data_IF_457807556031
#
_entry.id   IF_457807556031
#
_cell.length_a   1.000
_cell.length_b   1.000
_cell.length_c   1.000
_cell.angle_alpha   90.00
_cell.angle_beta   90.00
_cell.angle_gamma   90.00
#
_symmetry.space_group_name_H-M   'P 1'
#
loop_
_entity.id
_entity.type
_entity.pdbx_description
1 polymer ?
#
# COMPACT_ATOMS: atom_id res chain seq x y z
N UNK A 1 7.59 -3.77 -2.37
CA UNK A 1 8.43 -4.05 -1.15
C UNK A 1 8.52 -5.78 -1.17
N UNK A 2 7.33 -6.55 -1.30
CA UNK A 2 7.51 -7.59 -1.39
C UNK A 2 8.49 -8.89 -1.80
N UNK A 3 8.28 -8.17 -3.71
CA UNK A 3 9.06 -8.77 -4.85
C UNK A 3 10.72 -8.06 -4.20
N UNK A 4 11.07 -7.11 -3.21
CA UNK A 4 12.76 -6.32 -3.01
C UNK A 4 12.87 -7.44 -2.16
N UNK A 5 11.51 -7.75 -1.43
CA UNK A 5 12.51 -9.14 0.51
C UNK A 5 12.13 -10.90 -0.54
N UNK A 6 12.27 -10.56 -1.82
CA UNK A 6 12.36 -11.85 -2.17
C UNK A 6 11.09 -12.97 -2.50
N UNK A 7 10.01 -12.49 -2.06
CA UNK A 7 8.83 -13.09 -2.48
C UNK A 7 8.32 -13.12 -4.04
N UNK A 8 7.64 -13.85 -4.70
CA UNK A 8 7.12 -14.44 -5.97
C UNK A 8 5.52 -13.42 -5.18
N UNK A 9 4.93 -13.23 -6.42
CA UNK A 9 3.85 -12.29 -6.54
C UNK A 9 2.46 -13.28 -7.35
N UNK A 10 1.99 -13.76 -7.37
CA UNK A 10 0.98 -15.15 -8.09
C UNK A 10 0.37 -14.05 -8.36
N UNK A 11 -0.31 -14.00 -9.55
CA UNK A 11 -1.63 -14.06 -10.65
C UNK A 11 -2.66 -14.51 -10.01
N UNK A 12 -2.98 -15.58 -9.44
CA UNK A 12 -4.31 -15.97 -8.83
C UNK A 12 -4.48 -16.21 -7.74
N UNK A 13 -5.66 -15.94 -6.41
CA UNK A 13 -5.46 -16.64 -5.35
C UNK A 13 -5.37 -18.01 -4.59
N UNK A 14 -5.68 -18.62 -5.65
CA UNK A 14 -5.73 -19.92 -5.89
C UNK A 14 -4.25 -20.49 -5.84
N UNK A 15 -3.16 -20.96 -4.97
CA UNK A 15 -2.03 -21.05 -5.31
C UNK A 15 -1.15 -20.34 -4.32
N UNK A 16 -1.39 -19.11 -4.06
CA UNK A 16 -0.13 -18.19 -3.27
C UNK A 16 -0.70 -18.48 -1.96
N UNK A 17 0.57 -18.31 -1.14
CA UNK A 17 0.50 -18.89 0.60
C UNK A 17 -0.24 -17.92 1.01
N UNK A 18 -0.13 -16.65 0.50
CA UNK A 18 -1.05 -15.54 1.34
C UNK A 18 -1.59 -14.58 0.43
N UNK A 19 -2.62 -14.21 0.88
CA UNK A 19 -3.52 -13.17 -0.21
C UNK A 19 -3.47 -11.66 0.79
N UNK A 20 -2.64 -10.37 -0.02
CA UNK A 20 -2.95 -9.15 0.67
C UNK A 20 -4.00 -8.28 -0.10
N UNK A 21 -4.98 -8.16 0.54
CA UNK A 21 -6.22 -6.87 0.08
C UNK A 21 -5.78 -5.66 0.55
N UNK A 22 -5.27 -4.98 -0.54
CA UNK A 22 -5.48 -3.48 -0.38
C UNK A 22 -6.46 -2.89 -0.57
N UNK A 23 -7.23 -1.92 0.43
CA UNK A 23 -8.73 -2.00 0.29
C UNK A 23 -8.60 -0.23 0.29
N UNK A 24 -9.80 -0.10 -0.12
CA UNK A 24 -10.42 1.66 -0.06
C UNK A 24 -11.45 1.82 0.66
N UNK A 25 -11.50 2.81 1.51
CA UNK A 25 -12.80 3.35 2.41
C UNK A 25 -13.21 4.74 2.19
N UNK A 26 -12.96 5.24 0.71
CA UNK A 26 -12.91 6.30 0.95
C UNK A 26 -14.92 7.16 0.38
N UNK A 27 -15.44 6.18 -0.87
CA UNK A 27 -16.68 6.23 -1.13
C UNK A 27 -17.24 4.82 -1.05
N UNK A 28 -18.52 4.44 -0.29
CA UNK A 28 -19.58 3.82 -0.37
C UNK A 28 -19.27 2.51 -1.42
N UNK A 29 -19.65 2.66 -2.50
CA UNK A 29 -18.67 1.63 -3.67
C UNK A 29 -17.64 0.90 -3.40
N UNK A 30 -16.67 2.17 -3.13
CA UNK A 30 -15.46 1.12 -3.10
C UNK A 30 -15.15 0.56 -1.64
N UNK A 31 -15.88 0.84 -0.56
CA UNK A 31 -16.17 -0.37 1.01
C UNK A 31 -16.61 -1.17 0.05
N UNK A 32 -17.67 -1.40 -0.28
CA UNK A 32 -18.66 -2.68 -0.51
C UNK A 32 -17.32 -3.44 -1.62
N UNK A 33 -17.00 -3.10 -3.07
CA UNK A 33 -15.74 -3.96 -3.73
C UNK A 33 -15.15 -4.15 -2.70
N UNK A 34 -14.35 -3.54 -2.24
CA UNK A 34 -12.68 -4.25 -0.98
C UNK A 34 -13.78 -5.49 -0.06
N UNK A 35 -14.90 -5.14 0.13
CA UNK A 35 -15.36 -6.42 1.38
C UNK A 35 -15.42 -7.45 0.27
N UNK A 36 -16.18 -7.17 -0.71
CA UNK A 36 -16.19 -8.32 -1.53
C UNK A 36 -15.42 -9.00 -2.41
N UNK A 37 -13.84 -8.15 -2.40
CA UNK A 37 -12.80 -8.89 -2.65
C UNK A 37 -11.81 -9.58 -1.73
N UNK A 38 -12.41 -8.97 -0.77
CA UNK A 38 -11.19 -9.65 0.53
C UNK A 38 -12.69 -11.12 0.88
N UNK A 39 -13.75 -11.11 1.03
CA UNK A 39 -14.76 -12.54 0.54
C UNK A 39 -14.52 -13.13 -0.21
N UNK A 40 -14.37 -13.20 -1.63
CA UNK A 40 -13.39 -13.72 -2.64
C UNK A 40 -11.83 -14.34 -2.38
N UNK A 41 -10.79 -13.21 -2.02
CA UNK A 41 -9.69 -14.26 -1.15
C UNK A 41 -9.93 -14.65 -0.48
N UNK A 42 -10.96 -14.69 1.28
CA UNK A 42 -11.56 -15.61 1.59
C UNK A 42 -12.09 -17.14 1.21
N UNK A 43 -12.60 -16.74 0.21
CA UNK A 43 -13.04 -18.22 -0.43
C UNK A 43 -12.37 -18.97 -1.24
N UNK A 44 -11.28 -18.20 -2.05
CA UNK A 44 -10.17 -19.18 -2.65
C UNK A 44 -9.45 -19.51 -2.22
N UNK A 45 -8.82 -18.78 -1.06
CA UNK A 45 -7.46 -19.16 -0.48
C UNK A 45 -7.23 -18.88 0.77
N UNK A 46 -8.21 -18.67 1.97
CA UNK A 46 -8.44 -18.45 3.53
C UNK A 46 -7.47 -18.34 3.87
N UNK A 47 -6.53 -17.76 3.26
CA UNK A 47 -5.33 -16.56 4.42
C UNK A 47 -5.14 -15.48 4.09
N UNK A 48 -5.75 -14.55 4.51
CA UNK A 48 -5.79 -13.27 3.92
C UNK A 48 -5.72 -11.96 4.89
N UNK A 49 -4.75 -11.39 4.44
CA UNK A 49 -4.53 -9.82 5.32
C UNK A 49 -4.49 -9.07 4.81
N UNK A 50 -5.86 -8.28 5.60
CA UNK A 50 -6.39 -7.13 5.16
C UNK A 50 -5.75 -5.64 5.12
N UNK A 51 -4.92 -4.45 4.55
CA UNK A 51 -4.51 -3.01 4.94
C UNK A 51 -4.95 -2.27 3.92
N UNK A 52 -4.99 -0.89 4.01
CA UNK A 52 -5.55 0.13 3.22
C UNK A 52 -6.46 0.76 4.54
N UNK A 53 -7.27 1.89 3.09
CA UNK A 53 -8.17 2.77 4.24
C UNK A 53 -9.74 2.32 4.95
N UNK A 54 -9.88 1.06 4.36
CA UNK A 54 -10.88 0.39 5.30
C UNK A 54 -10.30 0.27 6.40
N UNK A 55 -8.87 -0.48 6.54
CA UNK A 55 -8.37 -1.02 8.10
C UNK A 55 -8.72 -0.27 8.87
N UNK A 56 -8.85 0.90 8.94
CA UNK A 56 -9.13 1.71 10.42
C UNK A 56 -10.56 1.16 10.81
N UNK A 57 -11.42 0.54 10.15
CA UNK A 57 -13.05 -0.23 10.39
C UNK A 57 -13.01 -1.01 10.69
N UNK A 58 -11.88 -1.72 11.38
CA UNK A 58 -11.29 -3.38 11.87
C UNK A 58 -12.80 -3.82 11.70
N UNK A 59 -13.50 -3.24 12.85
CA UNK A 59 -14.86 -3.89 13.34
C UNK A 59 -15.28 -4.21 12.27
N UNK A 60 -16.12 -3.51 10.93
CA UNK A 60 -16.51 -3.84 9.85
C UNK A 60 -16.32 -4.63 9.21
N UNK A 61 -14.91 -5.08 8.96
CA UNK A 61 -14.21 -6.01 8.43
C UNK A 61 -14.11 -7.18 9.02
N UNK A 62 -14.32 -7.39 10.08
CA UNK A 62 -13.90 -8.35 11.12
C UNK A 62 -15.66 -9.17 10.95
N UNK A 63 -16.74 -8.18 11.11
CA UNK A 63 -17.93 -8.43 11.47
C UNK A 63 -18.52 -9.44 10.15
N UNK A 64 -18.05 -9.07 8.60
CA UNK A 64 -18.42 -9.64 7.48
C UNK A 64 -17.06 -11.24 7.42
N UNK A 65 -16.26 -10.97 7.40
CA UNK A 65 -14.73 -11.54 7.58
C UNK A 65 -14.23 -12.01 8.73
N UNK A 66 -14.81 -13.22 9.60
CA UNK A 66 -14.19 -12.77 11.13
C UNK A 66 -13.16 -13.62 10.89
N UNK A 67 -12.66 -14.57 10.31
CA UNK A 67 -11.17 -15.29 10.06
C UNK A 67 -10.14 -14.32 9.06
N UNK A 68 -10.17 -13.10 8.54
CA UNK A 68 -9.18 -12.46 8.13
C UNK A 68 -7.83 -12.52 9.37
N UNK A 69 -6.76 -12.71 8.27
CA UNK A 69 -5.48 -12.90 9.90
C UNK A 69 -4.94 -11.76 10.22
N UNK A 70 -4.73 -10.60 9.69
CA UNK A 70 -4.81 -9.23 10.60
C UNK A 70 -5.60 -8.10 9.83
N UNK A 71 -6.18 -7.31 10.30
CA UNK A 71 -6.21 -6.17 10.01
C UNK A 71 -4.72 -4.85 10.12
N UNK A 72 -4.70 -3.96 8.79
CA UNK A 72 -3.86 -2.92 9.02
C UNK A 72 -4.18 -1.90 8.52
N UNK A 73 -3.86 -0.52 8.94
CA UNK A 73 -4.42 0.66 8.14
C UNK A 73 -3.54 1.34 7.34
N UNK A 74 -3.56 2.44 6.31
CA UNK A 74 -3.40 2.68 4.87
C UNK A 74 -2.10 2.59 5.20
N UNK A 75 -1.14 3.22 6.51
CA UNK A 75 0.31 3.81 6.77
C UNK A 75 1.13 2.69 7.41
N UNK A 76 0.39 1.13 7.07
CA UNK A 76 1.27 0.38 8.11
C UNK A 76 1.77 -0.96 7.25
N UNK A 77 2.78 -0.35 6.52
CA UNK A 77 3.49 -0.88 5.46
C UNK A 77 4.60 -2.11 6.55
N UNK A 78 4.94 -1.45 7.29
CA UNK A 78 5.96 -2.05 8.58
C UNK A 78 5.03 -3.48 9.07
N UNK A 79 3.64 -3.04 9.32
CA UNK A 79 3.09 -3.96 10.19
C UNK A 79 2.48 -5.15 8.82
N UNK A 80 1.87 -4.87 7.59
CA UNK A 80 1.87 -5.74 6.52
C UNK A 80 2.97 -6.91 6.22
N UNK A 81 3.74 -6.08 6.77
CA UNK A 81 5.45 -7.40 5.99
C UNK A 81 5.75 -8.08 7.63
N UNK A 82 5.85 -7.41 8.72
CA UNK A 82 5.41 -8.62 9.72
C UNK A 82 4.47 -9.63 9.76
N UNK A 83 3.43 -9.24 9.50
CA UNK A 83 2.24 -10.03 9.40
C UNK A 83 2.74 -10.89 8.95
N UNK A 84 2.98 -10.62 7.31
CA UNK A 84 3.72 -11.55 6.13
C UNK A 84 4.73 -12.50 6.48
N UNK A 85 5.58 -12.32 7.03
CA UNK A 85 6.88 -12.98 7.89
C UNK A 85 6.46 -13.91 8.85
N UNK A 86 5.54 -13.26 9.61
CA UNK A 86 4.75 -14.61 10.85
C UNK A 86 4.24 -15.47 9.87
N UNK A 87 3.39 -15.35 8.86
CA UNK A 87 2.90 -16.47 8.23
C UNK A 87 2.84 -16.92 6.76
N UNK A 88 4.03 -16.54 6.19
CA UNK A 88 5.06 -16.70 5.19
C UNK A 88 6.48 -17.25 5.60
N UNK A 89 7.24 -18.20 5.21
CA UNK A 89 8.76 -18.34 5.52
C UNK A 89 9.08 -16.88 5.09
N UNK A 90 10.04 -16.21 5.16
CA UNK A 90 11.07 -15.44 4.69
C UNK A 90 12.14 -16.21 4.26
N UNK A 91 11.86 -15.34 2.77
CA UNK A 91 13.12 -16.34 1.73
C UNK A 91 13.85 -15.94 2.21
N UNK A 92 14.85 -16.54 1.30
CA UNK A 92 16.66 -16.51 1.68
C UNK A 92 17.08 -14.97 1.03
N UNK A 93 17.61 -14.49 1.81
CA UNK A 93 17.80 -13.20 1.65
C UNK A 93 18.76 -12.78 0.36
N UNK A 94 18.27 -11.82 -0.12
CA UNK A 94 18.14 -11.20 -1.50
C UNK A 94 19.95 -11.32 -1.51
N UNK A 95 20.34 -11.07 -2.83
CA UNK A 95 21.17 -11.37 -2.84
C UNK A 95 21.48 -9.97 -4.06
N UNK A 96 22.28 -8.53 -4.10
CA UNK A 96 22.13 -7.97 -5.32
C UNK A 96 22.99 -8.14 -6.32
N UNK A 97 24.15 -9.21 -6.08
CA UNK A 97 24.81 -9.40 -7.11
C UNK A 97 24.36 -10.58 -8.02
N UNK A 98 23.42 -11.21 -7.46
CA UNK A 98 22.77 -11.93 -8.39
C UNK A 98 21.26 -11.80 -8.91
N UNK A 99 20.39 -11.38 -7.93
CA UNK A 99 19.07 -10.71 -8.59
C UNK A 99 18.95 -9.54 -8.78
N UNK A 100 19.20 -8.92 -9.24
CA UNK A 100 19.35 -7.39 -10.09
C UNK A 100 17.97 -6.68 -9.42
N UNK A 101 17.75 -7.25 -8.53
CA UNK A 101 16.71 -6.20 -7.81
C UNK A 101 17.09 -5.05 -6.78
N UNK A 102 16.87 -3.83 -7.34
CA UNK A 102 17.35 -2.87 -6.60
C UNK A 102 16.92 -2.90 -5.15
N UNK A 103 17.66 -2.17 -4.28
CA UNK A 103 17.07 -2.05 -2.42
C UNK A 103 16.27 -1.38 -2.42
N UNK A 104 15.64 -0.12 -3.35
CA UNK A 104 14.34 0.50 -3.20
C UNK A 104 13.37 0.46 -3.93
N UNK A 105 13.49 -1.53 -4.33
CA UNK A 105 12.33 -1.77 -5.04
C UNK A 105 11.98 -1.90 -6.42
N UNK A 106 10.82 -2.63 -6.87
CA UNK A 106 10.89 -2.80 -8.08
C UNK A 106 9.53 -1.39 -8.93
N UNK A 107 10.23 -0.37 -9.30
CA UNK A 107 8.68 0.39 -9.79
C UNK A 107 7.96 -0.32 -10.69
N UNK A 108 6.50 0.05 -10.67
CA UNK A 108 5.14 -0.91 -11.38
C UNK A 108 4.84 -0.22 -12.56
N UNK A 109 5.70 1.16 -12.29
CA UNK A 109 4.91 2.32 -13.39
C UNK A 109 6.07 2.28 -14.43
N UNK A 110 4.73 2.74 -15.67
CA UNK A 110 5.73 2.95 -17.09
C UNK A 110 6.70 3.66 -16.55
N UNK A 111 8.16 3.31 -18.11
CA UNK A 111 9.31 4.42 -17.61
C UNK A 111 9.42 6.11 -17.86
N UNK A 112 8.54 6.46 -18.55
CA UNK A 112 8.31 7.58 -18.79
C UNK A 112 8.02 8.52 -17.31
N UNK A 113 6.89 7.58 -16.56
CA UNK A 113 6.97 8.56 -15.70
C UNK A 113 6.20 7.88 -13.88
N UNK A 114 6.82 8.99 -13.06
CA UNK A 114 6.98 8.22 -11.62
C UNK A 114 5.94 9.11 -10.60
N UNK A 115 5.26 8.01 -9.63
CA UNK A 115 4.85 8.83 -8.42
C UNK A 115 6.20 9.28 -7.36
N UNK A 116 6.01 10.35 -6.91
CA UNK A 116 6.99 10.93 -5.56
C UNK A 116 6.09 11.47 -4.80
N UNK A 117 6.01 11.04 -3.42
CA UNK A 117 5.01 11.08 -2.56
C UNK A 117 5.76 11.63 -1.81
N UNK A 118 5.49 12.88 -1.59
CA UNK A 118 6.00 14.16 -0.72
C UNK A 118 5.21 14.40 0.81
N UNK A 119 4.05 14.00 0.93
CA UNK A 119 3.65 14.17 2.37
C UNK A 119 2.67 12.68 2.73
N UNK A 120 2.15 12.85 3.59
CA UNK A 120 1.18 12.18 3.65
C UNK A 120 -0.31 12.58 4.98
N UNK A 121 -1.22 12.64 5.12
CA UNK A 121 -2.78 13.25 5.81
C UNK A 121 -2.85 14.34 5.17
N UNK A 122 -3.90 14.77 6.11
CA UNK A 122 -4.40 16.02 5.56
C UNK A 122 -4.85 17.16 6.42
N UNK A 123 -4.58 18.08 6.97
CA UNK A 123 -4.91 19.81 7.89
C UNK A 123 -6.27 19.89 7.98
N UNK A 124 -6.86 20.09 6.36
CA UNK A 124 -7.93 20.28 6.25
C UNK A 124 -9.17 19.58 7.02
N UNK A 125 -10.19 20.02 7.53
CA UNK A 125 -11.13 19.79 8.55
C UNK A 125 -12.24 19.51 7.48
N UNK A 126 -12.47 19.77 6.38
CA UNK A 126 -13.70 19.71 5.46
C UNK A 126 -14.52 19.28 5.88
N UNK A 127 -15.90 19.92 5.88
CA UNK A 127 -17.05 18.41 6.56
C UNK A 127 -17.47 17.66 5.62
N UNK A 128 -17.35 17.44 4.71
CA UNK A 128 -17.69 16.21 3.54
C UNK A 128 -16.52 15.44 3.70
N UNK A 129 -14.93 15.57 4.46
CA UNK A 129 -14.27 14.91 3.93
C UNK A 129 -13.52 14.01 4.64
N UNK A 130 -13.24 12.54 4.54
CA UNK A 130 -13.00 11.66 5.72
C UNK A 130 -11.80 11.50 5.62
N UNK A 131 -11.10 12.03 4.67
CA UNK A 131 -9.34 11.85 4.67
C UNK A 131 -8.67 12.32 5.99
N UNK A 132 -8.60 13.20 7.12
CA UNK A 132 -8.50 13.35 8.02
C UNK A 132 -8.85 11.90 8.92
N UNK A 133 -9.57 11.61 8.91
CA UNK A 133 -9.91 10.10 9.94
C UNK A 133 -9.11 9.22 9.53
N UNK A 134 -8.89 9.12 8.10
CA UNK A 134 -8.54 7.49 7.71
C UNK A 134 -7.26 7.72 7.24
N UNK A 135 -6.35 8.96 7.07
CA UNK A 135 -5.16 9.07 7.18
C UNK A 135 -4.73 9.79 8.11
N UNK A 136 -4.95 10.55 9.08
CA UNK A 136 -4.65 11.36 9.83
C UNK A 136 -4.06 12.80 9.46
N UNK A 137 -3.36 13.16 10.37
CA UNK A 137 -3.20 14.93 9.91
C UNK A 137 -1.66 14.69 9.43
N UNK A 138 -1.85 15.94 8.24
CA UNK A 138 -0.35 16.02 7.73
C UNK A 138 0.94 15.90 7.83
N UNK A 139 1.49 15.04 7.58
CA UNK A 139 2.82 14.95 7.76
C UNK A 139 4.10 14.74 6.43
N UNK A 140 4.88 15.27 6.47
CA UNK A 140 5.69 15.84 5.55
C UNK A 140 6.87 15.02 5.44
N UNK A 141 7.27 14.46 4.21
CA UNK A 141 8.67 14.13 4.59
C UNK A 141 9.44 14.84 4.83
N UNK A 142 10.78 14.48 5.06
CA UNK A 142 12.59 15.06 5.29
C UNK A 142 12.47 15.62 3.72
N UNK A 143 13.01 16.58 3.26
CA UNK A 143 13.11 17.05 2.34
C UNK A 143 14.33 16.84 1.91
N UNK A 144 15.32 15.96 2.71
CA UNK A 144 16.77 15.34 1.89
C UNK A 144 15.96 14.02 0.91
N UNK A 145 15.18 13.31 1.89
CA UNK A 145 14.85 12.35 1.11
C UNK A 145 13.84 11.68 0.14
N UNK A 146 12.88 13.11 0.15
CA UNK A 146 12.52 13.16 -1.62
C UNK A 146 13.37 14.21 -2.29
N UNK A 147 14.43 14.47 -2.41
CA UNK A 147 15.39 14.84 -2.97
C UNK A 147 16.18 14.01 -3.79
N UNK A 148 16.70 13.18 -2.49
CA UNK A 148 17.51 11.72 -3.34
C UNK A 148 16.81 10.96 -4.16
N UNK A 149 14.84 10.88 -3.56
CA UNK A 149 14.54 9.71 -4.31
C UNK A 149 14.33 10.53 -5.75
N UNK A 150 13.59 11.90 -6.19
CA UNK A 150 13.83 12.78 -6.97
C UNK A 150 14.94 12.29 -7.69
N UNK A 151 16.04 12.65 -7.49
CA UNK A 151 17.45 12.61 -7.97
C UNK A 151 17.31 10.79 -8.82
N UNK A 152 17.46 9.90 -7.80
CA UNK A 152 17.19 8.84 -8.62
C UNK A 152 16.39 8.23 -9.46
N UNK A 153 14.86 8.74 -9.70
CA UNK A 153 14.17 8.66 -10.66
C UNK A 153 14.94 9.11 -12.01
N UNK A 154 14.74 10.68 -11.56
CA UNK A 154 15.80 11.43 -12.60
C UNK A 154 17.29 10.44 -13.42
N UNK A 155 17.69 9.97 -12.90
CA UNK A 155 18.52 8.74 -13.20
C UNK A 155 18.37 7.68 -13.67
N UNK A 156 17.16 6.94 -13.41
CA UNK A 156 16.09 5.56 -13.98
C UNK A 156 15.79 6.34 -15.20
N UNK A 157 15.61 7.67 -15.78
CA UNK A 157 15.55 8.36 -17.13
C UNK A 157 14.06 8.29 -16.91
N UNK A 158 13.42 8.58 -15.75
CA UNK A 158 11.92 9.07 -15.62
C UNK A 158 12.09 10.74 -16.39
N UNK A 159 11.05 10.47 -17.24
CA UNK A 159 10.73 12.12 -18.02
C UNK A 159 9.64 13.13 -17.29
N UNK A 160 8.66 12.51 -15.96
CA UNK A 160 7.73 12.80 -15.90
C UNK A 160 7.46 12.66 -14.09
N UNK A 161 7.33 13.47 -13.27
CA UNK A 161 7.25 13.43 -11.75
C UNK A 161 6.19 13.78 -11.19
N UNK A 162 5.09 12.83 -11.06
CA UNK A 162 3.85 13.18 -10.29
C UNK A 162 4.05 13.58 -9.24
N UNK A 163 3.78 14.85 -8.38
CA UNK A 163 3.85 14.56 -6.73
C UNK A 163 2.68 14.15 -6.20
N UNK A 164 3.29 13.32 -5.42
CA UNK A 164 2.04 12.89 -4.66
C UNK A 164 1.83 13.33 -3.02
N UNK A 165 0.55 13.98 -2.96
CA UNK A 165 0.30 13.98 -2.03
C UNK A 165 -0.92 12.84 -1.15
N UNK A 166 -1.76 12.67 -0.34
CA UNK A 166 -3.06 11.72 -0.64
C UNK A 166 -3.61 12.74 -1.88
N UNK A 167 -4.30 13.75 -1.25
CA UNK A 167 -4.48 14.42 -2.18
C UNK A 167 -3.49 15.50 -3.18
N UNK A 168 -3.46 16.12 -4.17
CA UNK A 168 -2.99 17.33 -5.06
C UNK A 168 -4.27 17.75 -4.50
N UNK A 169 -4.43 18.73 -3.28
CA UNK A 169 -4.85 19.63 -2.62
C UNK A 169 -4.45 20.95 -3.73
N UNK A 170 -5.01 21.02 -4.70
CA UNK A 170 -4.88 22.53 -5.14
C UNK A 170 -5.81 23.23 -4.52
N UNK A 171 -5.17 24.24 -3.80
CA UNK A 171 -5.53 25.69 -3.10
C UNK A 171 -6.70 26.29 -3.53
N UNK A 172 -8.17 25.81 -2.92
CA UNK A 172 -9.36 26.22 -3.71
C UNK A 172 -8.94 27.72 -3.27
N UNK A 173 -8.95 29.01 -4.21
CA UNK A 173 -9.75 30.18 -3.91
C UNK A 173 -10.66 30.35 -3.26
#
# INVERSE_FOLDING_TARGET
QLKTEGYDVASDYEGADLVVVNTCGFIESAVQESLDAIGEAMSANGRVIVTGCLGKDEDKIRQMHPNVLKVTGAAAYQEVMEAVHQYVPEPPKHNPFIDLVPEQGIRLTPKHYAYLKISEGCNHRCTFCIIPSMRGDLVSRPVGSVLEEAAALKRAGVKEVLLSLIHISEPTR
#
